data_IF_573977945065
#
_entry.id   IF_573977945065
#
_cell.length_a   1.000
_cell.length_b   1.000
_cell.length_c   1.000
_cell.angle_alpha   90.00
_cell.angle_beta   90.00
_cell.angle_gamma   90.00
#
_symmetry.space_group_name_H-M   'P 1'
#
loop_
_entity.id
_entity.type
_entity.pdbx_description
1 polymer ?
#
# COMPACT_ATOMS: atom_id res chain seq x y z
N UNK A 1 -5.64 -8.37 -12.22
CA UNK A 1 -4.47 -8.79 -11.39
C UNK A 1 -4.80 -7.97 -10.49
N UNK A 2 -4.96 -6.16 -10.17
CA UNK A 2 -5.20 -6.01 -9.19
C UNK A 2 -6.64 -6.20 -8.24
N UNK A 3 -7.88 -6.31 -9.16
CA UNK A 3 -9.13 -6.53 -8.08
C UNK A 3 -8.82 -7.87 -7.51
N UNK A 4 -7.82 -9.00 -8.19
CA UNK A 4 -8.00 -10.26 -8.31
C UNK A 4 -7.14 -10.32 -6.20
N UNK A 5 -6.21 -9.69 -6.58
CA UNK A 5 -5.69 -9.22 -5.18
C UNK A 5 -6.31 -8.62 -3.91
N UNK A 6 -7.37 -7.27 -4.24
CA UNK A 6 -8.09 -6.85 -3.61
C UNK A 6 -9.23 -7.75 -3.14
N UNK A 7 -9.38 -8.91 -3.51
CA UNK A 7 -10.62 -10.09 -3.70
C UNK A 7 -10.38 -11.13 -2.85
N UNK A 8 -8.54 -11.29 -2.90
CA UNK A 8 -8.21 -12.12 -1.96
C UNK A 8 -8.01 -12.01 -0.29
N UNK A 9 -7.34 -10.17 -0.39
CA UNK A 9 -7.65 -9.78 1.21
C UNK A 9 -8.98 -9.80 1.76
N UNK A 10 -10.00 -9.59 1.05
CA UNK A 10 -11.76 -9.43 1.23
C UNK A 10 -11.63 -11.17 1.70
N UNK A 11 -11.60 -11.83 0.79
CA UNK A 11 -11.92 -13.09 1.19
C UNK A 11 -11.09 -13.83 2.43
N UNK A 12 -9.68 -13.48 2.85
CA UNK A 12 -9.04 -13.95 3.71
C UNK A 12 -9.06 -12.94 4.71
N UNK A 13 -10.23 -11.73 4.91
CA UNK A 13 -10.11 -10.95 6.18
C UNK A 13 -8.58 -10.42 6.53
N UNK A 14 -7.65 -10.42 5.95
CA UNK A 14 -6.54 -9.84 5.92
C UNK A 14 -6.30 -8.36 6.62
N UNK A 15 -7.30 -7.89 6.87
CA UNK A 15 -7.48 -6.23 7.20
C UNK A 15 -8.06 -6.18 8.49
N UNK A 16 -8.55 -7.02 8.93
CA UNK A 16 -9.77 -6.81 9.67
C UNK A 16 -8.73 -6.49 11.27
N UNK A 17 -9.12 -5.81 12.14
CA UNK A 17 -8.80 -5.08 13.26
C UNK A 17 -7.23 -4.58 13.03
N UNK A 18 -6.98 -4.21 11.70
CA UNK A 18 -5.80 -3.03 11.34
C UNK A 18 -6.31 -1.48 11.26
N UNK A 19 -5.63 -1.07 12.06
CA UNK A 19 -6.25 0.34 12.28
C UNK A 19 -5.71 1.05 10.92
N UNK A 20 -4.63 0.76 10.60
CA UNK A 20 -3.63 1.80 8.93
C UNK A 20 -3.51 0.51 8.25
N UNK A 21 -3.58 0.49 6.93
CA UNK A 21 -3.35 -0.34 6.32
C UNK A 21 -2.13 0.08 4.95
N UNK A 22 -0.83 -0.08 5.03
CA UNK A 22 0.33 0.05 4.21
C UNK A 22 0.46 -0.78 2.81
N UNK A 23 0.36 -0.62 1.69
CA UNK A 23 1.07 -1.08 0.32
C UNK A 23 2.15 -0.70 -0.35
N UNK A 24 2.57 -1.67 -1.36
CA UNK A 24 3.73 -1.07 -2.39
C UNK A 24 2.81 -1.05 -3.68
N UNK A 25 3.33 0.05 -4.18
CA UNK A 25 2.42 0.28 -5.38
C UNK A 25 1.20 0.95 -5.20
N UNK A 26 0.17 0.73 -5.95
CA UNK A 26 -1.18 1.56 -5.85
C UNK A 26 -1.74 -0.11 -5.69
N UNK A 27 -3.20 0.18 -4.53
CA UNK A 27 -4.22 -0.40 -4.19
C UNK A 27 -5.47 -0.04 -4.43
N UNK A 28 -6.18 -1.41 -4.76
CA UNK A 28 -7.85 -1.37 -4.91
C UNK A 28 -8.02 -1.69 -3.10
N UNK A 29 -7.51 -1.55 -2.31
CA UNK A 29 -7.93 -1.70 -1.18
C UNK A 29 -8.48 -0.41 -0.42
N UNK A 30 -9.89 -0.36 -0.04
CA UNK A 30 -10.56 0.74 0.61
C UNK A 30 -9.63 1.03 2.09
N UNK A 31 -9.06 2.51 2.01
CA UNK A 31 -7.90 2.61 3.40
C UNK A 31 -6.60 2.38 2.80
N UNK A 32 -6.42 1.74 2.09
CA UNK A 32 -5.07 1.57 2.22
C UNK A 32 -3.89 2.70 1.27
N UNK A 33 -2.75 2.55 2.46
CA UNK A 33 -1.62 4.12 1.98
C UNK A 33 -0.80 3.20 1.36
N UNK A 34 -0.41 4.15 0.31
CA UNK A 34 0.86 3.55 -0.80
C UNK A 34 1.99 3.80 -0.34
N UNK A 35 3.34 3.07 0.16
CA UNK A 35 3.95 3.29 0.97
C UNK A 35 5.41 3.79 -0.38
N UNK A 36 4.99 4.29 -1.72
CA UNK A 36 5.51 4.65 -2.63
C UNK A 36 6.01 5.82 -2.48
N UNK A 37 5.46 7.30 -1.43
CA UNK A 37 6.14 8.24 -1.32
C UNK A 37 7.05 8.03 -0.41
N UNK A 38 6.99 7.52 0.71
CA UNK A 38 8.15 6.89 1.56
C UNK A 38 9.59 6.41 0.75
N UNK A 39 9.38 5.53 -0.32
CA UNK A 39 10.42 4.84 -0.92
C UNK A 39 11.13 6.14 -1.58
N UNK A 40 10.14 6.41 -2.45
CA UNK A 40 10.65 7.29 -3.17
C UNK A 40 11.23 8.89 -2.70
N UNK A 41 10.75 8.92 -1.22
CA UNK A 41 11.61 10.48 -0.44
C UNK A 41 12.84 9.49 -0.02
N UNK A 42 12.86 8.33 0.60
CA UNK A 42 14.47 7.63 0.36
C UNK A 42 15.17 7.47 -0.28
N UNK A 43 14.62 7.18 -1.64
CA UNK A 43 15.65 6.88 -2.94
C UNK A 43 16.12 8.09 -3.31
N UNK A 44 15.10 8.93 -3.47
CA UNK A 44 15.79 10.27 -4.63
C UNK A 44 15.60 11.66 -3.46
N UNK A 45 15.18 11.08 -2.27
CA UNK A 45 15.33 12.64 -1.07
C UNK A 45 16.57 13.00 -1.06
N UNK A 46 17.68 11.99 -1.52
CA UNK A 46 19.26 12.73 -1.16
C UNK A 46 19.74 13.56 -2.04
N UNK A 47 19.04 14.09 -3.21
CA UNK A 47 19.25 14.89 -3.91
C UNK A 47 18.79 16.87 -3.55
N UNK A 48 19.50 17.08 -2.41
CA UNK A 48 19.67 18.93 -2.34
C UNK A 48 20.98 18.60 -3.41
N UNK A 49 20.33 19.84 -4.25
CA UNK A 49 21.65 20.15 -4.95
C UNK A 49 22.59 21.29 -3.80
#
# INVERSE_FOLDING_TARGET
MREQKAAFVVKHNLTAGADDIFVNGDSAIRGAQSLDGMFKARLFGGKKG
#
